data_IF_047163866953
#
_entry.id   IF_047163866953
#
_cell.length_a   1.000
_cell.length_b   1.000
_cell.length_c   1.000
_cell.angle_alpha   90.00
_cell.angle_beta   90.00
_cell.angle_gamma   90.00
#
_symmetry.space_group_name_H-M   'P 1'
#
loop_
_entity.id
_entity.type
_entity.pdbx_description
1 polymer ?
#
# COMPACT_ATOMS: atom_id res chain seq x y z
N UNK A 1 -1.74 -20.37 -4.89
CA UNK A 1 -2.98 -20.43 -4.36
C UNK A 1 -3.21 -20.95 -2.83
N UNK A 2 -2.97 -22.18 -2.59
CA UNK A 2 -3.49 -22.65 -1.27
C UNK A 2 -2.67 -21.59 -0.07
N UNK A 3 -1.44 -21.32 0.10
CA UNK A 3 -1.10 -19.90 1.06
C UNK A 3 -1.95 -18.61 1.04
N UNK A 4 -2.43 -18.30 -0.23
CA UNK A 4 -3.02 -17.34 -0.62
C UNK A 4 -4.47 -17.15 0.22
N UNK A 5 -5.08 -18.61 0.00
CA UNK A 5 -6.44 -19.10 0.90
C UNK A 5 -6.43 -19.33 2.22
N UNK A 6 -5.14 -19.95 2.35
CA UNK A 6 -5.07 -19.81 3.78
C UNK A 6 -4.89 -18.78 4.45
N UNK A 7 -4.20 -17.81 4.19
CA UNK A 7 -4.52 -16.29 4.61
C UNK A 7 -5.82 -15.68 4.27
N UNK A 8 -6.48 -15.96 3.71
CA UNK A 8 -8.00 -15.71 3.40
C UNK A 8 -8.98 -15.79 4.74
N UNK A 9 -8.87 -17.20 4.57
CA UNK A 9 -9.53 -18.18 6.08
C UNK A 9 -9.05 -17.91 7.14
N UNK A 10 -7.63 -17.87 7.09
CA UNK A 10 -7.53 -16.96 8.83
C UNK A 10 -8.24 -15.44 9.36
N UNK A 11 -7.64 -14.64 8.09
CA UNK A 11 -8.87 -13.58 8.76
C UNK A 11 -10.26 -13.57 8.39
N UNK A 12 -11.05 -14.24 7.76
CA UNK A 12 -11.92 -14.47 7.65
C UNK A 12 -12.52 -15.08 8.59
N UNK A 13 -11.61 -15.93 9.25
CA UNK A 13 -11.93 -16.70 10.83
C UNK A 13 -11.66 -16.30 11.95
N UNK A 14 -10.34 -15.35 11.84
CA UNK A 14 -10.51 -14.30 12.95
C UNK A 14 -11.60 -13.20 13.13
N UNK A 15 -12.28 -12.88 11.54
CA UNK A 15 -13.39 -11.80 11.87
C UNK A 15 -14.63 -12.22 12.52
N UNK A 16 -14.89 -13.07 11.96
CA UNK A 16 -16.02 -13.99 11.75
C UNK A 16 -16.15 -14.73 13.46
N UNK A 17 -14.70 -15.24 14.00
CA UNK A 17 -15.03 -16.22 15.29
C UNK A 17 -14.91 -15.68 16.29
N UNK A 18 -14.00 -14.45 15.68
CA UNK A 18 -13.37 -13.82 17.54
C UNK A 18 -14.03 -11.96 17.34
N UNK A 19 -14.18 -11.65 16.12
CA UNK A 19 -14.98 -10.37 16.01
C UNK A 19 -16.27 -10.26 16.22
N UNK A 20 -16.65 -11.33 16.09
CA UNK A 20 -18.63 -11.74 15.96
C UNK A 20 -18.95 -10.75 14.54
N UNK A 21 -18.11 -10.91 13.76
CA UNK A 21 -18.78 -9.96 12.38
C UNK A 21 -19.84 -10.78 11.57
N UNK A 22 -21.01 -10.36 11.20
CA UNK A 22 -21.55 -10.94 10.26
C UNK A 22 -20.75 -11.60 9.03
N UNK A 23 -21.44 -12.20 8.23
CA UNK A 23 -20.59 -13.20 6.99
C UNK A 23 -20.46 -12.00 5.98
N UNK A 24 -21.21 -10.91 5.98
CA UNK A 24 -20.52 -10.02 4.87
C UNK A 24 -19.52 -9.14 5.36
N UNK A 25 -19.60 -8.72 6.56
CA UNK A 25 -18.65 -7.95 7.28
C UNK A 25 -16.83 -8.57 7.33
N UNK A 26 -17.36 -10.07 7.44
CA UNK A 26 -16.16 -10.86 7.63
C UNK A 26 -15.07 -11.04 6.52
N UNK A 27 -16.00 -10.99 5.13
CA UNK A 27 -15.70 -11.14 3.57
C UNK A 27 -15.12 -9.33 3.56
N UNK A 28 -15.86 -8.75 3.96
CA UNK A 28 -15.22 -7.23 3.27
C UNK A 28 -13.86 -7.10 4.24
N UNK A 29 -13.80 -7.39 5.57
CA UNK A 29 -12.53 -7.36 6.37
C UNK A 29 -11.34 -8.26 5.68
N UNK A 30 -11.76 -9.84 5.33
CA UNK A 30 -11.06 -10.33 4.54
C UNK A 30 -10.45 -9.93 3.22
N UNK A 31 -11.27 -8.94 2.61
CA UNK A 31 -11.18 -8.21 1.15
C UNK A 31 -10.23 -7.03 1.67
N UNK A 32 -10.47 -6.34 2.90
CA UNK A 32 -9.68 -5.24 3.29
C UNK A 32 -8.59 -5.63 3.54
N UNK A 33 -7.89 -6.61 4.82
CA UNK A 33 -6.64 -7.01 5.40
C UNK A 33 -5.56 -7.72 4.04
N UNK A 34 -5.83 -8.84 3.17
CA UNK A 34 -5.59 -9.09 2.28
C UNK A 34 -5.40 -7.98 1.13
N UNK A 35 -5.76 -7.02 0.74
CA UNK A 35 -5.86 -5.93 -0.38
C UNK A 35 -4.34 -5.22 0.43
N UNK A 36 -4.73 -4.95 1.66
CA UNK A 36 -3.36 -4.36 2.35
C UNK A 36 -2.38 -4.86 2.13
N UNK A 37 -2.12 -6.38 2.28
CA UNK A 37 -0.69 -7.12 2.35
C UNK A 37 -0.19 -7.28 0.88
N UNK A 38 -1.56 -7.54 0.01
CA UNK A 38 -0.83 -7.37 -1.34
C UNK A 38 -0.43 -6.30 -1.92
N UNK A 39 -1.05 -4.84 -1.26
CA UNK A 39 -0.60 -3.40 -2.26
C UNK A 39 1.07 -2.69 -1.30
N UNK A 40 1.45 -3.60 0.06
CA UNK A 40 2.23 -3.12 0.83
C UNK A 40 3.29 -4.13 -0.15
N UNK A 41 3.27 -5.13 -0.41
CA UNK A 41 3.92 -6.05 -1.33
C UNK A 41 4.74 -5.55 -2.65
N UNK A 42 3.16 -4.82 -2.87
CA UNK A 42 3.33 -4.26 -4.38
C UNK A 42 4.38 -3.10 -4.37
N UNK A 43 3.67 -2.20 -3.68
CA UNK A 43 4.79 -1.07 -3.29
C UNK A 43 6.00 -1.03 -3.02
N UNK A 44 6.10 -2.20 -1.90
CA UNK A 44 7.71 -2.53 -1.58
C UNK A 44 8.90 -2.86 -2.73
N UNK A 45 7.66 -4.26 -3.60
CA UNK A 45 8.61 -4.48 -4.93
C UNK A 45 9.19 -3.60 -5.89
N UNK A 46 7.38 -2.34 -5.68
CA UNK A 46 7.86 -1.53 -7.11
C UNK A 46 8.87 -0.28 -6.46
N UNK A 47 9.50 -0.13 -5.18
CA UNK A 47 9.94 0.52 -4.30
C UNK A 47 11.90 -0.50 -4.94
N UNK A 48 11.80 -1.50 -5.11
CA UNK A 48 13.13 -2.10 -5.07
C UNK A 48 13.30 -1.73 -6.48
N UNK A 49 12.56 -1.96 -7.35
CA UNK A 49 12.89 -2.16 -8.84
C UNK A 49 13.28 -0.21 -9.29
N UNK A 50 12.29 0.21 -8.99
CA UNK A 50 12.82 1.46 -8.70
C UNK A 50 14.49 2.33 -8.44
N UNK A 51 14.76 1.01 -7.30
CA UNK A 51 16.31 1.51 -6.31
C UNK A 51 17.20 0.76 -7.11
N UNK A 52 16.73 -0.18 -8.22
CA UNK A 52 18.03 -1.07 -8.70
C UNK A 52 17.99 -0.54 -10.35
N UNK A 53 16.86 -0.21 -11.12
CA UNK A 53 17.09 1.04 -12.14
C UNK A 53 17.31 1.95 -12.21
N UNK A 54 17.41 2.92 -11.17
CA UNK A 54 17.16 3.50 -10.82
C UNK A 54 16.00 4.95 -11.72
N UNK A 55 15.10 4.30 -11.75
CA UNK A 55 13.46 4.77 -12.22
C UNK A 55 12.87 5.40 -10.82
N UNK A 56 12.45 6.67 -11.14
CA UNK A 56 10.99 6.78 -10.07
C UNK A 56 10.12 6.14 -10.82
N UNK A 57 9.43 4.95 -10.70
CA UNK A 57 8.79 4.23 -10.69
C UNK A 57 6.91 4.77 -10.21
N UNK A 58 6.78 5.29 -9.06
CA UNK A 58 5.88 6.22 -8.93
C UNK A 58 5.77 7.74 -8.70
N UNK A 59 5.45 7.86 -9.85
CA UNK A 59 5.12 9.68 -9.95
C UNK A 59 4.52 10.27 -9.42
N UNK A 60 3.24 9.95 -7.99
CA UNK A 60 2.47 10.53 -7.57
C UNK A 60 1.71 9.55 -6.45
N UNK A 61 1.33 10.10 -5.23
CA UNK A 61 0.29 9.26 -4.44
C UNK A 61 -0.68 9.04 -4.85
N UNK A 62 -1.35 9.92 -5.76
CA UNK A 62 -2.76 9.72 -6.87
C UNK A 62 -2.82 8.31 -7.52
N UNK A 63 -1.60 7.65 -7.97
CA UNK A 63 -1.29 6.61 -8.86
C UNK A 63 -1.33 5.18 -7.70
N UNK A 64 -0.93 5.34 -6.49
CA UNK A 64 -0.97 4.35 -5.35
C UNK A 64 -2.57 4.28 -5.07
N UNK A 65 -3.00 5.32 -4.79
CA UNK A 65 -4.16 5.24 -4.04
C UNK A 65 -5.30 4.59 -5.46
N UNK A 66 -5.25 4.78 -6.77
CA UNK A 66 -5.59 4.09 -7.30
C UNK A 66 -5.49 2.72 -7.73
N UNK A 67 -3.86 2.48 -7.42
CA UNK A 67 -3.54 0.69 -7.25
C UNK A 67 -4.33 0.11 -6.79
N UNK A 68 -4.32 0.48 -5.00
CA UNK A 68 -4.70 0.04 -4.02
C UNK A 68 -6.33 0.01 -4.26
N UNK A 69 -7.26 0.93 -4.79
CA UNK A 69 -8.45 0.20 -5.26
C UNK A 69 -8.71 -0.76 -6.04
N UNK A 70 -7.89 -0.30 -7.54
CA UNK A 70 -7.87 -1.34 -8.29
C UNK A 70 -7.78 -2.85 -7.96
N UNK A 71 -6.43 -3.31 -7.13
CA UNK A 71 -5.77 -4.23 -6.48
C UNK A 71 -7.04 -4.50 -5.24
N UNK A 72 -8.04 -3.80 -4.38
CA UNK A 72 -9.03 -4.20 -3.92
C UNK A 72 -10.33 -4.82 -4.22
N UNK A 73 -10.32 -4.54 -5.44
CA UNK A 73 -11.26 -4.79 -6.61
C UNK A 73 -11.18 -6.02 -6.79
N UNK A 74 -10.03 -6.22 -7.67
CA UNK A 74 -9.33 -7.75 -8.44
C UNK A 74 -9.85 -8.87 -7.45
N UNK A 75 -9.09 -8.30 -6.78
CA UNK A 75 -8.51 -9.68 -5.08
C UNK A 75 -9.91 -9.66 -4.80
N UNK A 76 -11.30 -9.00 -4.53
CA UNK A 76 -12.67 -9.18 -3.95
C UNK A 76 -13.25 -10.15 -4.89
N UNK A 77 -12.94 -9.81 -6.17
CA UNK A 77 -13.77 -10.10 -7.73
C UNK A 77 -12.98 -12.20 -7.83
N UNK A 78 -12.15 -11.80 -7.72
CA UNK A 78 -11.21 -13.24 -7.98
C UNK A 78 -11.24 -14.76 -7.14
N UNK A 79 -10.53 -13.68 -5.96
CA UNK A 79 -10.01 -14.66 -4.96
C UNK A 79 -11.31 -15.00 -3.33
N UNK A 80 -12.01 -13.14 -2.95
CA UNK A 80 -12.67 -13.46 -1.80
C UNK A 80 -14.17 -13.69 -2.05
N UNK A 81 -14.93 -12.90 -2.68
CA UNK A 81 -16.19 -13.55 -3.15
C UNK A 81 -16.76 -14.88 -3.54
N UNK A 82 -15.88 -15.65 -3.85
CA UNK A 82 -16.67 -16.84 -4.46
C UNK A 82 -16.01 -17.65 -3.04
N UNK A 83 -15.73 -17.49 -2.01
CA UNK A 83 -15.39 -18.19 -0.96
C UNK A 83 -14.83 -19.40 -0.99
N UNK A 84 -14.08 -19.79 -2.42
CA UNK A 84 -13.47 -21.26 -2.49
C UNK A 84 -12.52 -21.15 -1.27
N UNK A 85 -11.98 -20.77 -0.81
CA UNK A 85 -11.27 -20.67 0.54
C UNK A 85 -11.91 -21.29 1.97
N UNK A 86 -12.97 -21.26 1.98
CA UNK A 86 -13.73 -22.03 2.93
C UNK A 86 -13.69 -23.82 2.61
N UNK A 87 -13.69 -23.95 1.57
CA UNK A 87 -13.75 -24.98 0.91
C UNK A 87 -12.62 -25.95 0.97
N UNK A 88 -11.18 -25.58 1.56
CA UNK A 88 -9.98 -26.08 1.34
C UNK A 88 -9.54 -27.28 2.77
N UNK A 89 -10.50 -27.36 3.34
CA UNK A 89 -10.77 -28.17 4.97
C UNK A 89 -9.25 -27.25 5.67
N UNK A 90 -9.24 -26.23 5.70
CA UNK A 90 -8.28 -25.85 6.33
C UNK A 90 -8.23 -25.98 8.15
N UNK A 91 -7.52 -26.48 8.35
CA UNK A 91 -7.44 -26.28 10.08
C UNK A 91 -7.14 -25.26 11.29
N UNK A 92 -7.71 -24.55 12.36
CA UNK A 92 -7.13 -23.64 12.83
C UNK A 92 -5.72 -23.86 13.52
N UNK A 93 -4.62 -23.59 13.11
CA UNK A 93 -3.72 -23.91 13.33
C UNK A 93 -3.05 -22.70 14.52
N UNK A 94 -2.13 -22.44 15.59
CA UNK A 94 -1.41 -22.02 16.05
C UNK A 94 0.07 -21.10 15.27
N UNK A 95 0.65 -22.31 14.84
CA UNK A 95 1.91 -21.72 14.14
C UNK A 95 1.71 -21.11 13.06
N UNK A 96 0.27 -21.49 11.97
CA UNK A 96 0.37 -20.75 11.13
C UNK A 96 0.17 -19.43 11.08
N UNK A 97 -0.67 -18.95 12.20
CA UNK A 97 -0.97 -17.75 12.67
C UNK A 97 -0.01 -17.06 12.81
N UNK A 98 0.94 -17.58 14.00
CA UNK A 98 2.37 -17.00 14.11
C UNK A 98 3.11 -16.56 13.22
N UNK A 99 3.07 -17.18 11.85
CA UNK A 99 3.90 -17.24 10.61
C UNK A 99 3.24 -16.42 9.67
N UNK A 100 1.91 -15.85 9.52
CA UNK A 100 0.91 -14.99 9.43
C UNK A 100 1.68 -13.38 9.85
N UNK A 101 1.62 -13.27 11.26
CA UNK A 101 2.00 -12.38 11.92
C UNK A 101 2.96 -11.89 11.58
N UNK A 102 4.28 -12.71 11.74
CA UNK A 102 5.91 -12.53 11.78
C UNK A 102 6.06 -12.29 10.04
N UNK A 103 5.22 -12.72 8.78
CA UNK A 103 5.04 -12.14 7.29
C UNK A 103 4.96 -10.59 7.74
N UNK A 104 3.84 -10.39 7.99
CA UNK A 104 3.14 -8.94 7.89
C UNK A 104 4.46 -7.61 8.77
N UNK A 105 5.45 -8.37 9.85
CA UNK A 105 5.87 -7.63 10.33
C UNK A 105 7.28 -6.94 9.30
N UNK A 106 8.23 -8.39 9.53
CA UNK A 106 8.72 -8.57 7.84
C UNK A 106 8.63 -7.25 7.01
N UNK A 107 7.25 -7.75 6.28
CA UNK A 107 6.88 -7.11 5.20
C UNK A 107 6.77 -5.54 5.30
N UNK A 108 6.16 -5.15 6.57
CA UNK A 108 6.18 -3.57 6.92
C UNK A 108 7.53 -3.07 6.87
N UNK A 109 8.57 -3.86 7.68
CA UNK A 109 9.96 -3.19 8.21
C UNK A 109 10.73 -3.28 7.13
N UNK A 110 10.51 -4.30 5.55
CA UNK A 110 11.14 -4.11 4.54
C UNK A 110 10.64 -2.90 3.81
N UNK A 111 9.60 -2.25 3.76
CA UNK A 111 8.61 -1.62 3.25
C UNK A 111 9.19 0.00 3.84
N UNK A 112 9.39 -0.17 5.17
CA UNK A 112 10.14 1.43 5.79
C UNK A 112 11.72 1.56 4.98
N UNK A 113 11.98 0.22 5.35
CA UNK A 113 13.79 0.29 4.79
C UNK A 113 13.95 0.69 3.37
N UNK A 114 13.22 0.07 2.54
CA UNK A 114 13.16 0.63 1.13
C UNK A 114 12.42 2.18 0.83
N UNK A 115 11.72 2.02 0.98
CA UNK A 115 10.98 3.55 1.63
C UNK A 115 11.96 4.72 2.31
N UNK A 116 12.72 4.75 2.65
CA UNK A 116 14.22 4.97 3.40
C UNK A 116 15.52 5.90 2.69
N UNK A 117 15.78 4.34 1.89
CA UNK A 117 16.40 4.53 0.64
C UNK A 117 16.24 4.96 -0.09
N UNK A 118 15.35 4.91 -0.50
CA UNK A 118 14.65 6.08 -2.05
C UNK A 118 14.73 7.61 -2.20
N UNK A 119 14.12 7.72 -1.03
CA UNK A 119 13.87 8.66 -0.21
C UNK A 119 15.09 9.18 -0.19
N UNK A 120 16.38 8.70 0.63
CA UNK A 120 17.44 9.26 0.41
C UNK A 120 18.14 9.63 -1.06
N UNK A 121 18.24 8.93 -2.09
CA UNK A 121 18.14 8.35 -3.35
C UNK A 121 18.02 9.70 -4.26
N UNK A 122 16.22 9.80 -3.80
CA UNK A 122 15.91 11.39 -4.68
C UNK A 122 16.77 12.62 -4.02
N UNK A 123 16.79 12.76 -2.72
CA UNK A 123 17.10 14.03 -2.21
C UNK A 123 18.67 14.03 -2.56
N UNK A 124 19.75 13.15 -2.95
CA UNK A 124 20.17 13.09 -3.13
C UNK A 124 20.60 13.64 -4.57
N UNK A 125 19.97 12.96 -5.34
CA UNK A 125 19.89 12.94 -6.78
C UNK A 125 19.31 14.75 -7.07
N UNK A 126 18.44 15.09 -6.51
CA UNK A 126 17.77 16.32 -6.45
C UNK A 126 19.36 17.78 -5.99
N UNK A 127 19.95 17.55 -5.00
CA UNK A 127 20.77 18.49 -4.67
C UNK A 127 21.97 18.16 -5.93
N UNK A 128 22.20 16.81 -6.47
CA UNK A 128 23.39 17.11 -7.92
C UNK A 128 22.97 17.53 -8.67
N UNK A 129 21.54 17.60 -8.72
CA UNK A 129 20.88 18.29 -10.58
C UNK A 129 19.40 19.34 -9.64
N UNK A 130 20.27 20.63 -9.28
CA UNK A 130 19.08 21.79 -9.04
C UNK A 130 17.97 22.37 -9.95
N UNK A 131 18.40 21.87 -11.40
CA UNK A 131 17.46 22.93 -12.32
C UNK A 131 16.13 21.83 -12.52
N UNK A 132 15.92 20.63 -12.03
CA UNK A 132 14.35 19.66 -12.57
C UNK A 132 13.43 20.47 -11.51
N UNK A 133 14.10 21.39 -10.35
CA UNK A 133 12.77 22.01 -9.57
C UNK A 133 12.15 23.17 -9.74
N UNK A 134 12.53 23.75 -11.02
CA UNK A 134 11.94 24.72 -12.11
C UNK A 134 10.45 24.88 -12.15
N UNK A 135 9.56 23.83 -11.91
CA UNK A 135 7.90 23.78 -11.48
C UNK A 135 7.83 24.91 -10.83
N UNK A 136 7.46 26.66 -11.01
CA UNK A 136 7.14 27.31 -10.33
C UNK A 136 6.89 27.22 -9.08
N UNK A 137 7.23 27.33 -7.80
CA UNK A 137 6.66 27.30 -6.47
C UNK A 137 5.53 28.55 -6.81
N UNK A 138 4.19 27.86 -6.44
CA UNK A 138 3.36 28.72 -6.34
C UNK A 138 3.38 29.62 -5.70
N UNK A 139 3.19 30.98 -5.81
CA UNK A 139 3.67 32.22 -4.98
C UNK A 139 2.99 32.62 -3.90
N UNK A 140 3.77 32.66 -3.06
CA UNK A 140 2.77 32.57 -1.98
C UNK A 140 1.76 33.50 -1.63
N UNK A 141 0.73 33.05 -0.81
CA UNK A 141 -1.08 34.07 -0.72
C UNK A 141 0.08 35.49 -0.48
N UNK A 142 0.97 35.50 0.46
CA UNK A 142 1.86 36.83 0.79
C UNK A 142 2.31 37.38 -0.36
N UNK A 143 2.66 36.91 -1.22
CA UNK A 143 3.25 37.69 -2.47
C UNK A 143 2.79 38.15 -3.39
N UNK A 144 1.25 37.36 -3.87
CA UNK A 144 -0.20 37.38 -4.40
C UNK A 144 -0.65 39.08 -3.81
N UNK A 145 -0.64 38.76 -2.08
CA UNK A 145 -0.64 39.97 -1.90
C UNK A 145 -0.56 41.18 -1.85
N UNK A 146 1.29 41.55 -1.30
CA UNK A 146 1.84 42.01 -1.65
C UNK A 146 1.74 42.86 -2.83
N UNK A 147 1.89 42.21 -4.58
CA UNK A 147 1.58 42.45 -5.16
C UNK A 147 0.71 43.44 -5.79
N UNK A 148 -0.85 42.64 -5.26
CA UNK A 148 -2.19 43.66 -5.25
C UNK A 148 -1.95 44.86 -4.80
N UNK A 149 -1.22 45.23 -3.61
CA UNK A 149 -1.22 46.77 -2.71
C UNK A 149 0.00 47.49 -4.16
N UNK A 150 0.97 46.73 -4.45
CA UNK A 150 1.95 47.47 -5.23
C UNK A 150 1.09 48.21 -6.50
N UNK A 151 0.10 47.29 -6.50
CA UNK A 151 -0.56 47.60 -8.62
C UNK A 151 -1.39 48.46 -8.85
N UNK A 152 -2.21 48.85 -7.19
CA UNK A 152 -3.08 50.13 -6.99
C UNK A 152 -2.61 51.32 -6.38
N UNK A 153 -1.11 51.61 -6.67
CA UNK A 153 -0.50 52.79 -6.21
C UNK A 153 -0.35 53.18 -7.59
#
# INVERSE_FOLDING_TARGET
MKAYYYLLFRIYRYYKDKQNENKFEALFSATAVSTTLISINVITLTGLVGFFYNIQLIPSIKYIVFGILLTGILNHLLFVRAQKFLNYNFQKDKKGGVLIIAYIIISASFTFIVGNYNRKKIFEERRKNPQTEQTKKPASLQSEIENWFKEKK
#
